data_IF_459182354530
#
_entry.id   IF_459182354530
#
_cell.length_a   1.000
_cell.length_b   1.000
_cell.length_c   1.000
_cell.angle_alpha   90.00
_cell.angle_beta   90.00
_cell.angle_gamma   90.00
#
_symmetry.space_group_name_H-M   'P 1'
#
loop_
_entity.id
_entity.type
_entity.pdbx_description
1 polymer ?
#
# COMPACT_ATOMS: atom_id res chain seq x y z
N UNK A 1 8.01 -19.75 9.29
CA UNK A 1 8.17 -18.10 8.63
C UNK A 1 8.60 -17.31 9.43
N UNK A 2 7.59 -16.73 10.43
CA UNK A 2 7.46 -15.87 11.26
C UNK A 2 8.78 -14.76 12.12
N UNK A 3 9.55 -16.08 12.67
CA UNK A 3 10.78 -15.84 13.46
C UNK A 3 11.99 -14.93 13.04
N UNK A 4 12.30 -15.96 11.70
CA UNK A 4 12.87 -15.03 11.22
C UNK A 4 13.16 -13.72 10.48
N UNK A 5 12.06 -13.26 10.38
CA UNK A 5 11.40 -12.21 9.95
C UNK A 5 11.79 -10.72 11.04
N UNK A 6 11.41 -11.51 12.75
CA UNK A 6 11.63 -10.63 13.44
C UNK A 6 13.35 -10.96 14.10
N UNK A 7 13.95 -11.47 13.60
CA UNK A 7 15.23 -11.49 14.09
C UNK A 7 15.91 -10.04 12.75
N UNK A 8 15.60 -10.62 11.56
CA UNK A 8 16.13 -9.71 10.96
C UNK A 8 15.82 -8.27 10.58
N UNK A 9 14.60 -7.70 11.54
CA UNK A 9 14.14 -6.37 11.71
C UNK A 9 14.63 -5.93 13.00
N UNK A 10 15.06 -6.85 13.55
CA UNK A 10 15.55 -6.26 15.72
C UNK A 10 17.09 -5.88 14.52
N UNK A 11 17.73 -7.07 14.12
CA UNK A 11 19.38 -6.77 13.45
C UNK A 11 19.24 -5.23 12.62
N UNK A 12 18.44 -5.27 11.76
CA UNK A 12 18.48 -3.64 10.69
C UNK A 12 18.06 -2.93 11.78
N UNK A 13 17.05 -2.81 12.41
CA UNK A 13 17.04 -1.85 13.76
C UNK A 13 18.52 -1.32 14.38
N UNK A 14 18.99 -2.35 14.68
CA UNK A 14 20.51 -2.09 15.56
C UNK A 14 21.92 -1.25 14.73
N UNK A 15 21.53 -1.96 13.19
CA UNK A 15 22.27 -1.31 12.25
C UNK A 15 22.11 -0.09 11.87
N UNK A 16 20.74 0.34 11.89
CA UNK A 16 20.21 1.56 11.44
C UNK A 16 21.04 2.50 12.73
N UNK A 17 20.21 2.36 14.13
CA UNK A 17 20.82 2.83 15.17
C UNK A 17 22.03 2.88 15.15
N UNK A 18 22.70 2.53 14.72
CA UNK A 18 24.62 2.47 14.95
C UNK A 18 24.85 3.38 13.88
N UNK A 19 24.64 3.54 12.57
CA UNK A 19 24.50 4.31 11.69
C UNK A 19 24.03 6.27 11.86
N UNK A 20 23.09 5.82 12.47
CA UNK A 20 22.23 7.10 12.55
C UNK A 20 23.40 7.93 14.04
N UNK A 21 23.81 7.28 14.98
CA UNK A 21 24.68 7.77 15.78
C UNK A 21 26.22 8.94 15.51
N UNK A 22 26.34 7.37 14.09
CA UNK A 22 27.31 8.39 13.88
C UNK A 22 27.51 9.51 12.92
N UNK A 23 25.79 9.69 12.44
CA UNK A 23 25.64 10.60 11.69
C UNK A 23 25.25 12.03 12.40
N UNK A 24 25.21 11.85 14.06
CA UNK A 24 24.82 12.96 15.14
C UNK A 24 25.72 13.99 14.86
N UNK A 25 25.45 15.27 15.02
CA UNK A 25 26.57 16.62 15.02
C UNK A 25 26.45 17.27 13.48
N UNK A 26 26.47 16.46 12.12
CA UNK A 26 26.72 16.95 10.94
C UNK A 26 25.99 18.34 10.66
N UNK A 27 26.26 19.13 9.49
CA UNK A 27 25.93 20.10 9.22
C UNK A 27 24.86 19.99 7.76
N UNK A 28 23.85 19.94 7.36
CA UNK A 28 23.37 19.49 6.78
C UNK A 28 23.96 19.78 5.19
N UNK A 29 25.14 20.43 4.69
CA UNK A 29 25.79 20.75 4.02
C UNK A 29 26.99 19.69 3.78
N UNK A 30 27.07 18.96 5.06
CA UNK A 30 28.39 17.93 5.07
C UNK A 30 27.69 16.37 4.83
N UNK A 31 26.44 16.21 4.56
CA UNK A 31 26.09 14.92 4.22
C UNK A 31 26.00 14.55 3.20
N UNK A 32 26.58 12.94 2.81
CA UNK A 32 26.59 12.48 1.71
C UNK A 32 24.88 11.92 1.35
N UNK A 33 24.82 11.79 0.04
CA UNK A 33 23.66 10.99 -1.08
C UNK A 33 22.94 10.44 0.23
N UNK A 34 23.61 8.98 0.18
CA UNK A 34 23.66 8.02 1.25
C UNK A 34 23.75 8.45 2.77
N UNK A 35 23.79 8.91 3.14
CA UNK A 35 24.24 9.47 4.74
C UNK A 35 22.49 10.21 4.91
N UNK A 36 22.54 10.72 3.61
CA UNK A 36 21.10 11.40 3.90
C UNK A 36 19.85 10.39 3.85
N UNK A 37 20.08 9.42 2.92
CA UNK A 37 19.11 8.88 2.84
C UNK A 37 18.45 7.98 4.04
N UNK A 38 19.93 7.51 4.54
CA UNK A 38 19.89 6.81 5.68
C UNK A 38 19.11 7.38 6.87
N UNK A 39 19.42 8.47 7.40
CA UNK A 39 19.25 9.39 7.98
C UNK A 39 17.68 9.71 8.07
N UNK A 40 16.93 9.95 6.83
CA UNK A 40 15.83 9.88 6.88
C UNK A 40 14.84 8.46 6.60
N UNK A 41 15.56 7.10 6.89
CA UNK A 41 14.78 6.23 6.94
C UNK A 41 13.70 6.39 8.13
N UNK A 42 13.63 6.14 9.51
CA UNK A 42 13.03 6.03 10.33
C UNK A 42 11.63 7.04 9.88
N UNK A 43 11.91 8.28 9.05
CA UNK A 43 10.68 9.22 8.67
C UNK A 43 9.90 8.16 7.60
N UNK A 44 10.19 7.05 6.67
CA UNK A 44 9.53 6.52 6.31
C UNK A 44 8.76 5.43 6.95
N UNK A 45 9.51 4.85 7.76
CA UNK A 45 8.90 3.37 8.84
C UNK A 45 7.68 4.56 9.12
N UNK A 46 7.37 5.62 9.96
CA UNK A 46 7.08 6.54 10.76
C UNK A 46 5.83 6.86 10.06
N UNK A 47 5.66 7.17 8.09
CA UNK A 47 4.72 7.65 7.32
C UNK A 47 4.11 6.57 7.15
N UNK A 48 4.96 5.20 6.53
CA UNK A 48 4.04 3.72 6.51
C UNK A 48 3.37 3.06 7.60
N UNK A 49 3.60 3.37 8.73
CA UNK A 49 2.89 3.02 9.80
C UNK A 49 1.36 3.63 9.68
N UNK A 50 1.40 4.98 9.29
CA UNK A 50 -0.07 5.65 9.21
C UNK A 50 -0.61 5.15 8.02
N UNK A 51 -0.06 4.64 7.00
CA UNK A 51 -1.02 4.11 6.34
C UNK A 51 -1.68 3.08 6.14
N UNK A 52 -0.77 2.05 7.62
CA UNK A 52 -0.92 0.18 7.42
C UNK A 52 -2.09 0.12 8.72
N UNK A 53 -2.66 1.44 9.24
CA UNK A 53 -3.31 0.96 10.38
C UNK A 53 -4.83 0.40 10.41
N UNK A 54 -5.38 0.46 9.26
CA UNK A 54 -6.81 -0.38 8.46
C UNK A 54 -6.47 -0.77 7.08
N UNK A 55 -7.04 -2.15 7.11
CA UNK A 55 -7.12 -2.96 6.09
C UNK A 55 -7.47 -2.79 4.90
N UNK A 56 -8.46 -1.63 5.01
CA UNK A 56 -9.39 -1.05 4.08
C UNK A 56 -8.55 0.08 3.65
N UNK A 57 -8.12 0.95 4.09
CA UNK A 57 -6.70 1.42 3.77
C UNK A 57 -5.64 1.42 2.63
N UNK A 58 -4.88 0.21 3.28
CA UNK A 58 -3.80 -0.72 3.34
C UNK A 58 -3.92 -1.14 1.13
N UNK A 59 -5.44 -2.25 1.58
CA UNK A 59 -5.83 -2.48 0.41
C UNK A 59 -4.56 -4.28 0.96
N UNK A 60 -4.28 -4.65 -0.63
CA UNK A 60 -3.71 -6.10 -0.47
C UNK A 60 -2.20 -5.57 0.10
N UNK A 61 -2.09 -4.54 0.27
CA UNK A 61 -0.27 -4.00 0.69
C UNK A 61 -0.56 -4.44 2.54
N UNK A 62 1.23 -5.00 2.34
CA UNK A 62 1.64 -5.57 3.91
C UNK A 62 2.47 -4.17 3.95
N UNK A 63 2.49 -3.88 5.18
CA UNK A 63 3.75 -2.26 5.91
C UNK A 63 4.66 -2.68 5.25
N UNK A 64 5.46 -4.05 5.39
CA UNK A 64 6.85 -4.03 4.68
C UNK A 64 6.85 -3.78 2.95
N UNK A 65 5.63 -3.72 2.10
CA UNK A 65 5.64 -3.11 0.63
C UNK A 65 5.47 -1.47 0.83
N UNK A 66 4.89 -1.14 1.83
CA UNK A 66 4.79 0.43 2.19
C UNK A 66 5.72 0.89 2.60
N UNK A 67 6.81 0.59 3.37
CA UNK A 67 7.97 1.17 3.80
C UNK A 67 9.07 0.67 2.64
N UNK A 68 9.23 -0.32 1.85
CA UNK A 68 10.34 -0.60 0.61
C UNK A 68 9.72 0.38 -0.51
N UNK A 69 8.38 0.18 -0.89
CA UNK A 69 8.06 1.81 -1.43
C UNK A 69 8.05 2.96 -1.04
N UNK A 70 8.04 3.32 0.20
CA UNK A 70 8.53 4.45 0.61
C UNK A 70 10.14 4.82 0.50
N UNK A 71 10.92 4.24 0.60
CA UNK A 71 12.40 3.92 0.52
C UNK A 71 12.93 4.30 -0.51
N UNK A 72 11.87 3.47 -1.49
CA UNK A 72 11.93 4.00 -3.12
C UNK A 72 12.14 5.67 -3.51
N UNK A 73 10.72 5.63 -3.00
CA UNK A 73 10.25 7.34 -2.76
C UNK A 73 11.12 8.36 -2.37
N UNK A 74 11.70 8.03 -1.34
CA UNK A 74 12.55 8.53 -0.36
C UNK A 74 13.84 9.15 -1.43
N UNK A 75 14.55 7.72 -1.60
CA UNK A 75 15.78 8.04 -2.84
C UNK A 75 15.52 8.74 -3.79
N UNK A 76 14.69 8.51 -4.41
CA UNK A 76 14.28 9.43 -5.77
C UNK A 76 13.92 10.96 -5.46
N UNK A 77 13.39 10.98 -4.06
CA UNK A 77 12.95 12.61 -3.72
C UNK A 77 14.28 13.11 -3.49
N UNK A 78 15.51 12.84 -2.35
CA UNK A 78 16.90 13.09 -2.52
C UNK A 78 17.63 13.30 -3.55
N UNK A 79 17.38 12.70 -4.59
CA UNK A 79 17.97 12.97 -5.91
C UNK A 79 17.50 14.50 -6.64
N UNK A 80 16.53 14.71 -6.15
CA UNK A 80 15.59 16.24 -6.95
C UNK A 80 15.45 17.05 -5.60
N UNK A 81 16.61 16.84 -5.00
CA UNK A 81 16.64 18.11 -3.49
C UNK A 81 17.16 19.90 -4.31
N UNK A 82 16.40 20.57 -4.41
CA UNK A 82 16.78 22.22 -4.43
C UNK A 82 17.35 22.46 -3.35
N UNK A 83 18.79 22.47 -3.25
CA UNK A 83 19.46 23.17 -2.59
C UNK A 83 19.55 24.20 -1.74
N UNK A 84 19.53 25.32 -3.33
CA UNK A 84 19.41 26.87 -3.03
C UNK A 84 18.37 26.99 -1.90
N UNK A 85 16.57 26.29 -2.23
CA UNK A 85 15.49 26.63 -1.80
C UNK A 85 15.61 26.29 -0.64
N UNK A 86 16.27 25.06 -0.34
CA UNK A 86 16.87 24.63 1.08
C UNK A 86 17.50 25.65 1.87
N UNK A 87 18.33 26.06 1.19
CA UNK A 87 19.50 27.32 2.09
C UNK A 87 18.84 28.17 2.61
N UNK A 88 17.93 28.57 1.81
CA UNK A 88 17.29 30.22 2.03
C UNK A 88 15.94 30.29 2.83
N UNK A 89 15.45 28.81 3.32
CA UNK A 89 14.49 29.25 4.44
C UNK A 89 15.15 29.39 5.91
N UNK A 90 14.21 29.38 6.78
CA UNK A 90 14.28 30.09 7.70
C UNK A 90 15.00 28.96 8.79
N UNK A 91 14.12 27.78 8.26
CA UNK A 91 14.63 26.25 9.00
C UNK A 91 14.46 25.43 7.57
N UNK A 92 16.20 25.11 7.70
CA UNK A 92 16.32 24.17 6.63
C UNK A 92 16.35 22.45 6.66
N UNK A 93 15.99 22.27 7.99
CA UNK A 93 15.78 21.16 8.43
C UNK A 93 14.16 20.25 8.13
N UNK A 94 13.45 21.16 9.07
CA UNK A 94 11.61 21.27 8.92
C UNK A 94 11.68 21.49 7.48
N UNK A 95 12.02 22.26 6.62
CA UNK A 95 11.79 22.45 5.22
C UNK A 95 11.99 20.98 4.20
N UNK A 96 12.89 20.22 4.45
CA UNK A 96 13.70 19.38 4.09
C UNK A 96 12.79 18.08 4.41
N UNK A 97 12.44 17.82 5.53
CA UNK A 97 11.61 17.00 6.30
C UNK A 97 10.32 16.95 5.65
N UNK A 98 9.60 18.29 5.71
CA UNK A 98 8.26 18.49 4.73
C UNK A 98 8.40 18.15 3.36
N UNK A 99 9.49 17.99 2.95
CA UNK A 99 9.25 18.47 1.10
C UNK A 99 9.56 16.48 1.10
N UNK A 100 10.22 15.64 2.24
CA UNK A 100 10.40 14.42 1.54
C UNK A 100 9.48 13.90 2.56
N UNK A 101 8.39 14.11 3.42
CA UNK A 101 7.34 13.79 4.00
C UNK A 101 6.20 13.63 2.71
N UNK A 102 6.69 14.59 2.07
CA UNK A 102 5.61 15.07 1.23
C UNK A 102 5.42 13.96 -0.19
N UNK A 103 7.02 13.83 -0.71
CA UNK A 103 7.03 13.26 -1.64
C UNK A 103 6.88 11.44 -1.53
N UNK A 104 7.41 11.19 0.18
CA UNK A 104 7.33 9.48 0.28
C UNK A 104 5.94 9.29 0.33
N UNK A 105 4.96 10.33 1.09
CA UNK A 105 3.58 9.77 1.34
C UNK A 105 2.49 9.62 0.38
N UNK A 106 3.00 10.67 -1.00
CA UNK A 106 2.20 10.69 -2.27
C UNK A 106 2.98 9.37 -3.04
N UNK A 107 4.22 8.81 -2.93
CA UNK A 107 4.56 7.42 -3.47
C UNK A 107 3.61 6.71 -2.75
N UNK A 108 3.98 5.98 -1.25
CA UNK A 108 3.25 5.66 -0.75
C UNK A 108 1.21 5.23 -1.72
N UNK A 109 1.06 6.16 -1.40
CA UNK A 109 0.06 6.28 -1.39
C UNK A 109 -0.56 6.05 -2.92
N UNK A 110 0.04 6.48 -3.98
CA UNK A 110 0.09 5.91 -5.28
C UNK A 110 0.46 4.05 -5.69
N UNK A 111 0.65 3.61 -4.60
CA UNK A 111 1.47 2.34 -4.70
C UNK A 111 0.09 1.03 -4.05
N UNK A 112 -0.42 1.73 -3.09
CA UNK A 112 -2.08 1.61 -2.44
C UNK A 112 -2.73 1.83 -3.49
N UNK A 113 -3.04 2.50 -4.14
CA UNK A 113 -3.53 2.78 -4.72
C UNK A 113 -4.01 2.05 -6.13
N UNK A 114 -2.88 1.77 -7.02
CA UNK A 114 -2.17 0.88 -7.49
C UNK A 114 -2.45 -0.79 -7.60
N UNK A 115 -2.19 -1.07 -6.46
CA UNK A 115 -2.26 -2.30 -5.52
C UNK A 115 -3.63 -2.91 -5.26
N UNK A 116 -4.40 -1.96 -4.99
CA UNK A 116 -5.96 -1.45 -3.97
C UNK A 116 -6.91 -3.29 -4.36
N UNK A 117 -6.85 -3.46 -5.44
CA UNK A 117 -7.70 -4.11 -6.20
C UNK A 117 -7.33 -5.52 -6.94
N UNK A 118 -8.09 -6.15 -7.49
CA UNK A 118 -8.06 -6.82 -9.12
C UNK A 118 -7.69 -6.20 -10.24
N UNK A 119 -8.54 -5.07 -9.87
CA UNK A 119 -8.59 -4.00 -11.37
C UNK A 119 -8.15 -2.85 -10.75
N UNK A 120 -6.82 -2.60 -11.59
CA UNK A 120 -6.91 -1.03 -11.19
C UNK A 120 -7.24 0.05 -11.80
N UNK A 121 -8.20 0.62 -10.64
CA UNK A 121 -9.19 2.24 -10.88
C UNK A 121 -7.62 3.30 -11.71
N UNK A 122 -7.85 3.89 -12.31
CA UNK A 122 -6.78 5.11 -13.20
C UNK A 122 -6.95 6.23 -12.07
N UNK A 123 -5.43 6.91 -11.51
CA UNK A 123 -5.39 7.71 -10.85
C UNK A 123 -6.45 9.17 -10.69
N UNK A 124 -6.92 9.56 -11.53
CA UNK A 124 -8.04 10.62 -11.32
C UNK A 124 -8.97 10.34 -11.33
N UNK A 125 -9.13 9.32 -11.67
CA UNK A 125 -11.08 8.56 -10.86
C UNK A 125 -10.58 8.41 -9.23
N UNK A 126 -9.77 7.83 -8.79
CA UNK A 126 -9.91 7.44 -7.38
C UNK A 126 -9.66 8.93 -6.90
N UNK A 127 -8.85 9.99 -7.29
CA UNK A 127 -8.46 11.00 -6.60
C UNK A 127 -9.97 12.14 -6.74
N UNK A 128 -10.94 12.05 -8.15
CA UNK A 128 -12.23 12.21 -7.92
C UNK A 128 -12.98 11.60 -6.84
N UNK A 129 -12.94 10.42 -6.66
CA UNK A 129 -14.28 9.73 -5.50
C UNK A 129 -13.28 10.11 -4.13
N UNK A 130 -12.14 10.72 -3.54
CA UNK A 130 -11.58 10.99 -2.79
C UNK A 130 -12.23 12.70 -2.34
N UNK A 131 -12.03 13.82 -3.19
CA UNK A 131 -12.59 14.91 -3.57
C UNK A 131 -14.36 14.58 -3.29
N UNK A 132 -14.83 13.96 -4.22
CA UNK A 132 -16.59 14.18 -3.91
C UNK A 132 -16.96 13.01 -2.83
N UNK A 133 -16.36 12.17 -1.82
CA UNK A 133 -16.51 11.15 -0.66
C UNK A 133 -18.06 11.07 -0.40
N UNK A 134 -18.88 10.36 -0.60
CA UNK A 134 -20.50 10.32 -0.09
C UNK A 134 -20.80 10.90 -1.31
N UNK A 135 -20.79 11.75 -1.91
CA UNK A 135 -21.56 12.48 -2.79
C UNK A 135 -22.47 11.66 -3.90
N UNK A 136 -20.95 11.07 -4.84
CA UNK A 136 -21.53 10.17 -5.91
C UNK A 136 -21.25 8.13 -5.42
N UNK A 137 -22.88 8.26 -5.20
CA UNK A 137 -22.56 6.81 -5.49
C UNK A 137 -22.50 5.57 -5.85
N UNK A 138 -22.65 5.76 -7.22
CA UNK A 138 -21.77 5.18 -8.29
C UNK A 138 -20.27 4.77 -8.04
N UNK A 139 -19.73 5.89 -7.75
CA UNK A 139 -18.52 6.37 -8.12
C UNK A 139 -17.83 5.83 -6.36
N UNK A 140 -18.46 5.72 -5.25
CA UNK A 140 -18.30 5.20 -4.00
C UNK A 140 -18.44 3.63 -4.42
N UNK A 141 -19.69 3.21 -4.80
CA UNK A 141 -19.63 1.72 -5.07
C UNK A 141 -18.85 1.26 -5.62
N UNK A 142 -18.49 1.30 -7.66
CA UNK A 142 -16.74 1.65 -7.40
C UNK A 142 -15.71 0.88 -7.33
N UNK A 143 -15.56 2.34 -6.02
CA UNK A 143 -14.48 1.68 -5.30
C UNK A 143 -14.39 0.92 -4.60
N UNK A 144 -15.56 0.32 -3.92
CA UNK A 144 -15.86 -0.41 -2.74
C UNK A 144 -15.53 -1.83 -3.50
N UNK A 145 -16.06 -2.12 -5.07
CA UNK A 145 -16.36 -2.91 -5.45
C UNK A 145 -14.67 -3.35 -6.41
N UNK A 146 -14.04 -2.53 -6.06
CA UNK A 146 -12.50 -2.73 -6.43
C UNK A 146 -11.44 -3.50 -5.45
N UNK A 147 -12.04 -3.33 -4.48
CA UNK A 147 -11.54 -4.15 -3.25
C UNK A 147 -11.74 -5.73 -3.18
N UNK A 148 -10.78 -6.63 -2.51
CA UNK A 148 -10.88 -7.60 -2.32
C UNK A 148 -11.37 -8.18 -1.08
N UNK A 149 -12.66 -8.84 -0.96
CA UNK A 149 -13.28 -9.51 -0.06
C UNK A 149 -13.19 -11.48 0.16
N UNK A 150 -13.05 -11.32 1.05
CA UNK A 150 -12.80 -12.63 1.67
C UNK A 150 -13.68 -13.54 1.35
N UNK A 151 -14.01 -14.65 1.30
CA UNK A 151 -15.01 -15.76 0.37
C UNK A 151 -15.01 -16.38 1.74
N UNK A 152 -14.68 -16.38 3.16
CA UNK A 152 -14.29 -17.78 3.71
C UNK A 152 -14.47 -16.82 5.07
N UNK A 153 -14.76 -15.09 5.18
CA UNK A 153 -15.03 -14.33 6.02
C UNK A 153 -16.84 -14.30 6.46
N UNK A 154 -16.73 -15.87 7.00
CA UNK A 154 -17.98 -16.32 7.92
C UNK A 154 -18.58 -14.58 8.65
N UNK A 155 -19.72 -14.55 8.38
CA UNK A 155 -21.03 -13.62 9.40
C UNK A 155 -20.04 -13.67 10.72
N UNK A 156 -19.81 -12.96 11.45
CA UNK A 156 -19.44 -12.86 12.58
C UNK A 156 -20.79 -13.51 13.49
N UNK A 157 -22.19 -13.10 13.21
CA UNK A 157 -23.73 -13.61 13.91
C UNK A 157 -23.44 -15.02 14.04
N UNK A 158 -24.04 -15.98 14.55
CA UNK A 158 -24.71 -17.27 14.65
C UNK A 158 -25.09 -18.27 13.56
N UNK A 159 -25.26 -17.59 12.38
CA UNK A 159 -25.90 -18.31 11.40
C UNK A 159 -24.80 -18.34 10.56
N UNK A 160 -24.25 -19.58 10.49
CA UNK A 160 -23.22 -20.24 9.18
C UNK A 160 -23.43 -19.99 7.72
N UNK A 161 -23.78 -18.39 7.35
CA UNK A 161 -24.21 -18.27 6.01
C UNK A 161 -22.68 -18.19 5.35
N UNK A 162 -22.38 -18.95 5.65
CA UNK A 162 -20.94 -18.81 4.37
C UNK A 162 -21.60 -18.21 3.17
N UNK A 163 -20.49 -17.32 2.73
CA UNK A 163 -21.08 -16.90 0.83
C UNK A 163 -20.97 -17.83 0.37
N UNK A 164 -22.18 -18.56 -0.45
CA UNK A 164 -22.18 -19.96 -1.20
C UNK A 164 -22.32 -19.20 -2.85
N UNK A 165 -21.14 -19.11 -3.23
CA UNK A 165 -21.27 -18.98 -4.70
C UNK A 165 -22.08 -19.91 -5.40
N UNK A 166 -22.97 -19.54 -5.86
CA UNK A 166 -23.63 -20.63 -7.41
C UNK A 166 -23.03 -20.87 -8.03
N UNK A 167 -22.73 -22.31 -8.08
CA UNK A 167 -21.71 -22.96 -9.40
C UNK A 167 -22.93 -22.93 -10.68
N UNK A 168 -23.31 -22.07 -11.63
CA UNK A 168 -24.08 -22.06 -12.71
C UNK A 168 -23.32 -22.92 -14.32
N UNK A 169 -22.65 -23.75 -13.98
CA UNK A 169 -21.67 -24.48 -14.65
C UNK A 169 -22.71 -25.56 -14.94
N UNK A 170 -23.10 -26.65 -15.74
CA UNK A 170 -24.59 -27.57 -15.91
C UNK A 170 -24.04 -28.77 -15.34
N UNK A 171 -24.18 -29.37 -14.46
CA UNK A 171 -23.35 -30.76 -14.12
C UNK A 171 -22.95 -31.74 -15.18
N UNK A 172 -21.89 -32.42 -14.97
CA UNK A 172 -21.36 -32.73 -16.33
C UNK A 172 -22.45 -33.85 -16.75
N UNK A 173 -23.49 -34.45 -15.34
CA UNK A 173 -24.27 -35.77 -15.69
C UNK A 173 -25.12 -35.55 -16.45
N UNK A 174 -26.05 -33.94 -16.66
CA UNK A 174 -27.26 -33.17 -16.99
C UNK A 174 -26.18 -32.89 -18.84
N UNK A 175 -25.82 -32.90 -19.22
CA UNK A 175 -24.73 -33.16 -20.66
C UNK A 175 -25.08 -34.70 -21.34
N UNK A 176 -24.89 -35.49 -20.37
CA UNK A 176 -25.07 -37.30 -20.67
C UNK A 176 -26.79 -37.63 -21.04
N UNK A 177 -27.15 -37.00 -19.71
CA UNK A 177 -29.20 -37.07 -20.05
C UNK A 177 -29.49 -36.17 -20.52
N UNK A 178 -29.31 -35.34 -21.51
CA UNK A 178 -30.21 -34.71 -22.58
C UNK A 178 -29.39 -35.38 -23.70
N UNK A 179 -28.24 -36.26 -23.90
CA UNK A 179 -28.19 -36.74 -25.21
C UNK A 179 -28.28 -37.83 -25.41
N UNK A 180 -28.47 -38.70 -24.22
CA UNK A 180 -29.44 -39.92 -24.38
C UNK A 180 -31.30 -39.37 -24.46
N UNK A 181 -31.74 -38.41 -24.03
CA UNK A 181 -33.29 -38.12 -23.97
C UNK A 181 -33.63 -37.68 -25.98
N UNK A 182 -32.16 -37.14 -26.35
CA UNK A 182 -32.55 -36.42 -27.56
C UNK A 182 -32.26 -37.76 -28.70
N UNK A 183 -31.73 -39.06 -28.14
CA UNK A 183 -31.54 -40.15 -29.17
C UNK A 183 -32.98 -41.04 -29.28
N UNK A 184 -33.68 -41.20 -28.29
CA UNK A 184 -34.18 -41.81 -27.88
C UNK A 184 -35.77 -41.36 -28.26
N UNK A 185 -35.46 -40.02 -29.34
CA UNK A 185 -37.21 -39.96 -29.91
C UNK A 185 -36.78 -40.01 -31.47
N UNK A 186 -35.88 -41.07 -31.99
CA UNK A 186 -36.39 -41.16 -33.29
C UNK A 186 -36.69 -42.49 -33.80
#
# INVERSE_FOLDING_TARGET
MKHYNIQNYIRYKKDLESTLSRLEGKMWDEYTRDELIVKFMPLVENLARKFATSQQASGVMAITDMIQEGHLNLIKAVDRIDWDRINQSEDAEKTLKSFLAKRIKGGIRREIDKNRGQMRLPEHVTNSIRKNFGKDKKAVAMFFNSIFLSIDAGSRDDDDLFLQIEDTSEPYNQVFLNMYLTSGQK
#
